data_IF_708626651293
#
_entry.id   IF_708626651293
#
_cell.length_a   1.000
_cell.length_b   1.000
_cell.length_c   1.000
_cell.angle_alpha   90.00
_cell.angle_beta   90.00
_cell.angle_gamma   90.00
#
_symmetry.space_group_name_H-M   'P 1'
#
loop_
_entity.id
_entity.type
_entity.pdbx_description
1 polymer ?
#
# COMPACT_ATOMS: atom_id res chain seq x y z
N UNK A 1 57.62 -2.02 -29.74
CA UNK A 1 56.21 -2.18 -28.29
C UNK A 1 55.25 -1.03 -29.08
N UNK A 2 54.50 -0.84 -29.77
CA UNK A 2 53.63 0.01 -30.17
C UNK A 2 52.85 -0.25 -30.90
N UNK A 3 52.22 -1.46 -30.68
CA UNK A 3 50.92 -2.04 -31.65
C UNK A 3 49.67 -3.14 -30.83
N UNK A 4 50.67 -3.28 -29.38
CA UNK A 4 49.23 -3.60 -28.62
C UNK A 4 48.35 -2.66 -27.60
N UNK A 5 48.84 -1.61 -27.72
CA UNK A 5 48.07 -0.36 -26.74
C UNK A 5 46.62 -0.13 -27.66
N UNK A 6 46.64 0.07 -29.20
CA UNK A 6 45.53 -0.07 -29.92
C UNK A 6 44.59 -0.92 -29.98
N UNK A 7 44.83 -1.81 -29.52
CA UNK A 7 43.58 -3.05 -29.52
C UNK A 7 42.37 -2.83 -27.88
N UNK A 8 42.94 -2.02 -27.24
CA UNK A 8 42.19 -1.79 -25.81
C UNK A 8 41.13 -0.58 -25.77
N UNK A 9 41.27 0.16 -26.43
CA UNK A 9 40.43 1.59 -26.83
C UNK A 9 39.19 0.88 -26.71
N UNK A 10 38.93 -0.03 -28.03
CA UNK A 10 37.48 -0.03 -28.39
C UNK A 10 36.62 -0.81 -27.58
N UNK A 11 37.52 -1.55 -26.89
CA UNK A 11 36.84 -2.51 -25.54
C UNK A 11 36.36 -2.01 -24.71
N UNK A 12 37.08 -0.40 -24.06
CA UNK A 12 36.77 0.12 -23.11
C UNK A 12 35.43 0.98 -23.54
N UNK A 13 35.24 1.89 -24.64
CA UNK A 13 34.49 2.53 -25.35
C UNK A 13 33.06 1.46 -25.14
N UNK A 14 32.72 0.01 -25.71
CA UNK A 14 31.83 -0.73 -25.56
C UNK A 14 31.50 -0.89 -24.10
N UNK A 15 32.22 -0.73 -23.04
CA UNK A 15 31.50 -1.02 -21.74
C UNK A 15 30.93 0.70 -21.06
N UNK A 16 31.88 1.53 -21.64
CA UNK A 16 30.98 2.66 -21.29
C UNK A 16 29.88 3.47 -21.86
N UNK A 17 29.32 2.45 -22.96
CA UNK A 17 28.10 2.63 -23.38
C UNK A 17 27.07 1.39 -23.09
N UNK A 18 27.49 0.25 -21.91
CA UNK A 18 26.61 0.21 -21.16
C UNK A 18 26.21 0.56 -19.94
N UNK A 19 27.40 1.34 -19.64
CA UNK A 19 26.57 2.58 -18.10
C UNK A 19 25.40 3.60 -19.10
N UNK A 20 24.65 3.26 -19.58
CA UNK A 20 23.07 3.62 -19.84
C UNK A 20 22.65 4.34 -18.87
N UNK A 21 22.44 5.79 -19.30
CA UNK A 21 21.43 6.44 -18.44
C UNK A 21 20.43 6.11 -17.57
N UNK A 22 21.05 5.76 -16.06
CA UNK A 22 20.30 5.13 -14.98
C UNK A 22 19.60 6.19 -14.63
N UNK A 23 18.36 6.59 -15.25
CA UNK A 23 17.29 7.72 -14.85
C UNK A 23 17.49 7.55 -13.52
N UNK A 24 17.56 8.88 -12.54
CA UNK A 24 17.91 8.82 -11.22
C UNK A 24 16.93 8.37 -11.01
N UNK A 25 16.09 7.77 -10.30
CA UNK A 25 14.89 7.26 -10.01
C UNK A 25 14.45 7.91 -8.70
N UNK A 26 13.58 8.89 -8.83
CA UNK A 26 13.46 10.10 -8.10
C UNK A 26 12.03 9.51 -7.35
N UNK A 27 12.06 9.04 -5.97
CA UNK A 27 10.07 8.61 -5.07
C UNK A 27 9.96 10.06 -4.39
N UNK A 28 10.73 10.97 -4.86
CA UNK A 28 9.42 12.55 -4.36
C UNK A 28 10.70 13.60 -5.01
N UNK A 29 10.28 14.96 -4.86
CA UNK A 29 10.48 16.15 -4.75
C UNK A 29 11.00 17.18 -3.80
N UNK A 30 10.64 16.76 -2.66
CA UNK A 30 9.99 16.95 -1.31
C UNK A 30 11.34 16.89 -0.44
N UNK A 31 11.86 18.00 0.03
CA UNK A 31 13.20 17.77 1.02
C UNK A 31 13.16 16.90 2.52
N UNK A 32 11.57 17.35 3.21
CA UNK A 32 11.04 16.74 3.88
C UNK A 32 10.98 15.18 3.75
N UNK A 33 10.21 14.87 2.51
CA UNK A 33 9.98 13.46 2.39
C UNK A 33 11.05 12.62 2.43
N UNK A 34 11.89 13.21 1.60
CA UNK A 34 13.82 12.64 1.30
C UNK A 34 14.13 12.36 2.75
N UNK A 35 14.35 13.30 3.57
CA UNK A 35 14.16 12.91 4.91
C UNK A 35 13.81 12.31 5.79
N UNK A 36 12.60 11.37 5.73
CA UNK A 36 11.40 10.76 5.99
C UNK A 36 12.30 9.44 5.44
N UNK A 37 12.48 9.23 4.10
CA UNK A 37 13.14 8.38 3.28
C UNK A 37 14.09 7.84 4.17
N UNK A 38 15.10 8.36 4.25
CA UNK A 38 16.80 8.48 5.16
C UNK A 38 16.24 7.55 6.76
N UNK A 39 15.29 8.14 7.14
CA UNK A 39 14.70 7.45 8.14
C UNK A 39 14.41 6.23 8.10
N UNK A 40 13.15 5.73 7.43
CA UNK A 40 13.11 4.71 6.91
C UNK A 40 14.02 3.75 6.25
N UNK A 41 15.14 3.88 5.84
CA UNK A 41 15.99 3.50 5.48
C UNK A 41 17.17 3.04 6.15
N UNK A 42 17.21 3.82 7.34
CA UNK A 42 18.05 3.36 8.43
C UNK A 42 17.77 2.19 9.09
N UNK A 43 16.30 1.24 9.01
CA UNK A 43 15.69 0.32 9.70
C UNK A 43 15.99 -0.93 9.06
N UNK A 44 15.91 -1.96 9.33
CA UNK A 44 16.19 -2.94 8.58
C UNK A 44 14.92 -2.87 7.53
N UNK A 45 13.56 -3.44 8.55
CA UNK A 45 12.32 -3.16 7.34
C UNK A 45 12.33 -2.32 6.77
N UNK A 46 12.61 -1.22 6.88
CA UNK A 46 12.91 0.10 5.83
C UNK A 46 13.51 -0.53 4.57
N UNK A 47 14.54 -0.58 4.78
CA UNK A 47 15.54 -0.91 3.54
C UNK A 47 14.85 -2.02 3.04
N UNK A 48 14.13 -2.95 2.93
CA UNK A 48 13.39 -3.78 2.28
C UNK A 48 12.60 -3.00 1.59
N UNK A 49 11.81 -2.59 1.92
CA UNK A 49 10.50 -1.32 1.43
C UNK A 49 11.56 -0.11 0.48
N UNK A 50 12.39 0.14 0.53
CA UNK A 50 13.08 1.64 -0.11
C UNK A 50 13.80 0.34 -1.28
N UNK A 51 14.27 -0.71 -1.71
CA UNK A 51 14.49 -1.34 -2.36
C UNK A 51 13.45 -1.89 -3.11
N UNK A 52 12.15 -2.75 -2.57
CA UNK A 52 11.12 -2.72 -3.30
C UNK A 52 10.73 -1.11 -4.32
N UNK A 53 10.50 -0.11 -3.62
CA UNK A 53 9.87 1.31 -4.41
C UNK A 53 11.13 1.50 -5.38
N UNK A 54 12.40 1.30 -5.14
CA UNK A 54 13.52 1.50 -6.12
C UNK A 54 13.01 0.83 -7.82
N UNK A 55 12.44 -0.35 -7.22
CA UNK A 55 11.95 -1.60 -8.06
C UNK A 55 10.50 -1.31 -8.86
N UNK A 56 9.81 -0.26 -8.10
CA UNK A 56 8.86 -0.50 -8.65
C UNK A 56 8.08 0.79 -8.11
N UNK A 57 8.56 2.23 -8.80
CA UNK A 57 8.58 3.71 -8.51
C UNK A 57 7.12 4.08 -8.37
N UNK A 58 6.97 4.63 -7.48
CA UNK A 58 5.41 6.07 -7.37
C UNK A 58 6.49 7.07 -6.48
N UNK A 59 5.37 8.11 -7.03
CA UNK A 59 5.97 9.43 -6.73
C UNK A 59 5.12 9.71 -5.15
N UNK A 60 5.70 10.21 -4.39
CA UNK A 60 5.62 10.34 -3.21
C UNK A 60 5.17 12.05 -3.22
N UNK A 61 4.31 12.66 -2.87
CA UNK A 61 3.74 14.41 -2.64
C UNK A 61 2.59 14.32 -2.22
N UNK A 62 2.97 16.07 -1.28
CA UNK A 62 1.57 16.32 -0.15
C UNK A 62 0.30 16.74 -1.31
N UNK A 63 -0.40 15.91 -0.14
CA UNK A 63 -1.97 16.06 -0.17
C UNK A 63 -2.13 17.92 -0.28
N UNK A 64 -2.95 18.06 -1.61
CA UNK A 64 -3.92 19.67 -1.51
C UNK A 64 -5.12 19.79 -0.78
N UNK A 65 -5.11 18.45 -0.26
CA UNK A 65 -6.96 18.45 0.59
C UNK A 65 -7.24 17.72 1.72
N UNK A 66 -8.20 18.47 2.69
CA UNK A 66 -8.22 18.40 3.66
C UNK A 66 -8.11 16.40 4.60
N UNK A 67 -7.79 16.08 5.73
CA UNK A 67 -7.77 14.49 6.02
C UNK A 67 -6.23 14.18 6.54
N UNK A 68 -6.76 13.49 7.48
CA UNK A 68 -4.93 12.58 7.96
C UNK A 68 -4.58 11.54 6.98
N UNK A 69 -5.34 10.88 6.05
CA UNK A 69 -5.14 9.88 5.51
C UNK A 69 -4.54 10.00 4.46
N UNK A 70 -3.76 9.25 4.37
CA UNK A 70 -2.81 9.19 2.90
C UNK A 70 -4.07 8.44 2.06
N UNK A 71 -3.11 9.36 0.73
CA UNK A 71 -4.38 8.94 -0.60
C UNK A 71 -3.30 8.22 -1.98
N UNK A 72 -4.31 7.29 -2.99
CA UNK A 72 -3.80 6.58 -3.72
C UNK A 72 -4.25 6.94 -4.92
N UNK A 73 -3.56 8.13 -5.74
CA UNK A 73 -3.95 8.12 -7.20
C UNK A 73 -2.80 7.23 -8.13
N UNK A 74 -2.93 5.84 -8.09
CA UNK A 74 -2.12 4.98 -8.60
C UNK A 74 -1.90 4.70 -10.04
N UNK A 75 -3.36 5.35 -10.94
CA UNK A 75 -3.38 5.90 -11.93
C UNK A 75 -2.45 6.56 -12.74
N UNK A 76 -2.30 7.48 -11.58
CA UNK A 76 -1.41 8.67 -12.02
C UNK A 76 0.29 8.53 -11.64
N UNK A 77 0.13 7.21 -10.91
CA UNK A 77 1.65 7.04 -9.89
C UNK A 77 1.96 7.77 -8.81
N UNK A 78 1.21 7.80 -8.24
CA UNK A 78 1.32 8.82 -7.16
C UNK A 78 0.42 8.37 -5.63
N UNK A 79 0.90 8.67 -4.73
CA UNK A 79 1.09 8.38 -3.00
C UNK A 79 0.74 9.70 -2.64
N UNK A 80 -0.14 9.99 -2.23
CA UNK A 80 -0.15 11.30 -1.73
C UNK A 80 -0.30 11.57 0.50
N UNK A 81 0.57 12.10 0.62
CA UNK A 81 0.88 12.09 1.81
C UNK A 81 -0.12 13.02 2.50
N UNK A 82 -0.43 13.22 4.19
CA UNK A 82 -1.24 14.68 4.54
C UNK A 82 0.09 15.87 4.79
N UNK A 83 -0.20 16.52 4.93
CA UNK A 83 0.72 17.53 5.01
C UNK A 83 1.09 18.30 6.61
N UNK A 84 0.19 17.71 7.15
CA UNK A 84 -0.33 17.66 8.88
C UNK A 84 1.39 17.20 9.71
N UNK A 85 1.65 16.42 9.27
CA UNK A 85 3.22 15.29 9.58
C UNK A 85 4.49 16.05 9.10
N UNK A 86 4.40 17.30 8.33
CA UNK A 86 5.58 18.12 7.77
C UNK A 86 6.81 18.89 8.70
N UNK A 87 5.76 18.88 9.80
CA UNK A 87 7.16 19.08 10.82
C UNK A 87 7.41 18.18 11.63
N UNK A 88 7.47 16.65 11.77
CA UNK A 88 7.80 16.39 12.31
C UNK A 88 8.58 14.96 11.52
N UNK A 89 9.95 14.75 11.10
CA UNK A 89 10.76 13.66 10.20
C UNK A 89 10.19 12.32 10.62
N UNK A 90 9.81 11.91 11.96
CA UNK A 90 9.66 10.83 12.50
C UNK A 90 8.31 10.79 12.17
N UNK A 91 7.64 11.03 12.63
CA UNK A 91 5.99 10.87 12.14
C UNK A 91 5.69 10.93 10.84
N UNK A 92 6.63 11.62 9.72
CA UNK A 92 6.14 11.65 8.21
C UNK A 92 7.00 10.57 8.07
N UNK A 93 7.44 10.02 8.65
CA UNK A 93 8.31 8.70 7.87
C UNK A 93 7.44 7.53 8.43
N UNK A 94 6.90 7.64 9.67
CA UNK A 94 5.64 6.76 10.18
C UNK A 94 4.67 6.51 9.02
N UNK A 95 4.21 7.65 8.73
CA UNK A 95 3.08 8.21 7.66
C UNK A 95 3.44 7.39 6.03
N UNK A 96 4.42 8.08 5.76
CA UNK A 96 5.24 7.46 4.70
C UNK A 96 5.52 5.97 4.67
N UNK A 97 5.98 5.46 5.25
CA UNK A 97 6.09 3.99 5.61
C UNK A 97 5.06 3.15 5.78
N UNK A 98 4.14 3.47 6.17
CA UNK A 98 2.61 3.00 6.19
C UNK A 98 2.27 2.56 4.91
N UNK A 99 1.93 4.56 4.00
CA UNK A 99 1.48 4.33 2.73
C UNK A 99 2.37 3.29 1.67
N UNK A 100 4.01 3.76 1.58
CA UNK A 100 4.47 3.07 0.92
C UNK A 100 4.14 1.30 1.49
N UNK A 101 4.74 0.73 2.33
CA UNK A 101 3.34 -0.47 2.69
C UNK A 101 2.50 -1.15 1.91
N UNK A 102 1.56 -0.26 2.16
CA UNK A 102 0.17 -0.71 1.56
C UNK A 102 0.08 -1.17 -0.45
N UNK A 103 1.08 0.46 -0.58
CA UNK A 103 1.04 0.31 -2.10
C UNK A 103 2.16 -0.87 -2.43
N UNK A 104 3.13 -1.24 -1.68
CA UNK A 104 3.50 -2.79 -1.89
C UNK A 104 2.84 -4.30 -1.86
N UNK A 105 1.82 -4.02 -1.14
CA UNK A 105 1.18 -5.32 -0.85
C UNK A 105 0.35 -5.03 -1.85
N UNK A 106 -0.61 -3.90 -2.59
CA UNK A 106 -1.45 -3.62 -3.46
C UNK A 106 -0.77 -4.24 -4.59
N UNK A 107 0.59 -3.93 -5.08
CA UNK A 107 1.30 -4.07 -5.84
C UNK A 107 1.78 -5.91 -5.86
N UNK A 108 2.04 -6.29 -5.23
CA UNK A 108 2.53 -8.08 -5.16
C UNK A 108 0.90 -8.74 -5.52
N UNK A 109 -0.31 -7.74 -4.83
CA UNK A 109 -1.65 -8.93 -4.97
C UNK A 109 -2.06 -8.36 -5.86
N UNK A 110 -1.99 -7.29 -6.89
CA UNK A 110 -2.17 -7.11 -8.13
C UNK A 110 -4.09 -6.52 -7.78
N UNK A 111 -4.52 -6.19 -6.58
CA UNK A 111 -5.96 -5.89 -6.64
C UNK A 111 -6.28 -4.71 -7.37
N UNK A 112 -7.15 -4.36 -7.67
CA UNK A 112 -7.84 -3.35 -8.49
C UNK A 112 -7.53 -1.89 -8.33
N UNK A 113 -8.09 -2.52 -6.44
CA UNK A 113 -7.91 -1.07 -5.47
C UNK A 113 -7.39 -1.67 -4.04
N UNK A 114 -7.29 -0.53 -3.26
CA UNK A 114 -6.78 -1.08 -1.92
C UNK A 114 -7.88 -1.12 -1.19
N UNK A 115 -7.49 -2.55 -0.20
CA UNK A 115 -8.57 -3.03 0.70
C UNK A 115 -8.10 -2.60 2.19
N UNK A 116 -9.24 -3.20 2.90
CA UNK A 116 -9.12 -2.73 4.32
C UNK A 116 -7.85 -3.38 5.04
N UNK A 117 -7.61 -4.71 4.45
CA UNK A 117 -6.80 -5.39 5.05
C UNK A 117 -5.29 -5.19 4.63
N UNK A 118 -4.84 -4.34 3.38
CA UNK A 118 -4.07 -3.83 3.08
C UNK A 118 -3.55 -1.89 4.34
N UNK A 119 -4.48 -1.93 5.24
CA UNK A 119 -4.16 -0.66 5.69
C UNK A 119 -4.09 -1.45 7.35
N UNK A 120 -4.31 -2.77 7.16
CA UNK A 120 -4.09 -3.52 8.35
C UNK A 120 -2.74 -3.92 8.94
N UNK A 121 -2.12 -4.03 7.35
CA UNK A 121 -0.73 -4.87 7.84
C UNK A 121 0.03 -3.62 7.47
N UNK A 122 -0.37 -2.20 6.80
CA UNK A 122 0.42 -1.30 6.97
C UNK A 122 0.25 -0.31 8.52
N UNK A 123 -0.91 -0.54 9.06
CA UNK A 123 -1.03 -0.52 10.25
C UNK A 123 0.37 -1.13 11.15
N UNK A 124 0.29 -2.44 10.63
CA UNK A 124 1.71 -3.22 11.64
C UNK A 124 2.74 -2.93 11.68
N UNK A 125 2.91 -2.69 9.96
CA UNK A 125 4.45 -2.30 9.40
C UNK A 125 4.90 -0.91 9.93
N UNK A 126 3.48 0.05 10.15
CA UNK A 126 4.09 1.01 10.62
C UNK A 126 4.68 1.11 12.23
N UNK A 127 3.57 0.16 13.40
CA UNK A 127 4.35 -0.09 14.66
C UNK A 127 5.16 -0.29 15.09
N UNK A 128 5.85 -1.22 13.70
CA UNK A 128 7.28 -1.95 14.16
C UNK A 128 8.11 -1.08 13.78
N UNK A 129 8.05 -0.33 12.62
CA UNK A 129 9.21 0.95 12.01
C UNK A 129 9.40 1.68 13.14
N UNK A 130 8.13 2.43 13.82
CA UNK A 130 8.06 2.94 15.31
C UNK A 130 9.03 2.79 16.49
N UNK A 131 8.59 1.09 16.47
CA UNK A 131 9.79 0.04 17.78
C UNK A 131 11.52 0.48 17.19
N UNK A 132 11.58 -0.24 15.85
CA UNK A 132 12.92 0.01 15.32
C UNK A 132 13.72 1.50 15.11
N UNK A 133 12.66 2.54 14.96
CA UNK A 133 13.40 4.49 15.16
C UNK A 133 13.27 4.56 16.28
N UNK A 134 13.00 3.69 17.45
CA UNK A 134 13.02 3.97 18.92
C UNK A 134 11.85 5.46 18.88
N UNK A 135 11.05 5.92 18.82
CA UNK A 135 9.85 6.39 19.04
C UNK A 135 9.37 6.59 20.44
N UNK A 136 9.47 7.95 20.72
CA UNK A 136 9.05 8.05 22.14
C UNK A 136 7.67 8.80 22.64
N UNK A 137 7.20 9.23 23.45
CA UNK A 137 5.82 10.08 24.34
C UNK A 137 6.03 10.99 23.35
N UNK A 138 6.91 11.60 23.70
CA UNK A 138 7.02 12.80 23.53
C UNK A 138 7.43 13.71 22.29
N UNK A 139 7.59 12.57 21.39
CA UNK A 139 7.58 12.79 19.94
C UNK A 139 6.35 12.96 19.10
N UNK A 140 4.94 12.85 20.22
CA UNK A 140 4.33 12.89 19.50
C UNK A 140 3.16 14.09 20.49
N UNK A 141 3.95 14.72 21.45
CA UNK A 141 3.33 15.57 21.95
C UNK A 141 3.52 17.10 21.07
N UNK A 142 4.29 17.11 20.47
CA UNK A 142 4.68 18.04 19.60
C UNK A 142 4.19 18.28 18.82
N UNK A 143 3.02 17.30 18.13
CA UNK A 143 2.53 17.83 16.71
C UNK A 143 0.59 17.49 17.00
N UNK A 144 0.20 18.82 16.63
CA UNK A 144 -1.42 18.58 17.01
C UNK A 144 -1.99 17.10 15.96
N UNK A 145 -1.88 16.72 15.28
CA UNK A 145 -2.14 15.58 14.38
C UNK A 145 -2.07 14.37 14.96
N UNK A 146 -1.07 14.21 15.68
CA UNK A 146 -0.37 12.74 15.88
C UNK A 146 -1.03 12.18 16.74
N UNK A 147 -2.40 11.93 17.44
CA UNK A 147 -2.99 11.25 18.17
C UNK A 147 -3.55 10.39 18.31
N UNK A 148 -4.11 10.23 16.20
CA UNK A 148 -4.52 9.31 15.95
C UNK A 148 -3.41 8.21 15.58
N UNK A 149 -2.44 8.64 14.96
CA UNK A 149 -1.04 7.74 15.32
C UNK A 149 -0.40 7.23 16.20
N UNK A 150 -0.46 7.82 17.66
CA UNK A 150 0.04 7.79 18.76
C UNK A 150 -1.02 6.52 19.53
N UNK A 151 -2.36 6.60 19.21
CA UNK A 151 -3.50 6.14 19.71
C UNK A 151 -3.08 4.75 19.11
N UNK A 152 -2.87 4.61 17.67
CA UNK A 152 -2.72 3.34 17.14
C UNK A 152 -1.43 2.07 17.38
N UNK A 153 -0.46 2.73 17.72
CA UNK A 153 0.52 2.72 17.93
C UNK A 153 1.00 1.54 19.46
N UNK A 154 -0.35 2.86 20.05
CA UNK A 154 -0.12 2.31 21.58
C UNK A 154 -0.96 1.06 21.99
N UNK A 155 -2.12 1.11 21.16
CA UNK A 155 -2.90 0.02 20.65
C UNK A 155 -1.72 -1.20 20.14
N UNK A 156 -0.96 -1.05 19.65
CA UNK A 156 -0.23 -2.20 19.04
C UNK A 156 0.87 -3.00 19.80
N UNK A 157 1.24 -1.65 20.97
CA UNK A 157 2.49 -2.05 22.05
C UNK A 157 1.58 -2.82 23.31
N UNK A 158 0.63 -1.91 23.97
CA UNK A 158 0.05 -2.00 24.63
C UNK A 158 -1.27 -3.39 24.92
N UNK A 159 -1.61 -3.66 23.89
CA UNK A 159 -2.81 -5.16 23.42
C UNK A 159 -1.91 -6.01 22.86
N UNK A 160 -1.93 -5.56 21.60
CA UNK A 160 -1.44 -6.72 20.17
C UNK A 160 -2.02 -6.08 19.31
N UNK A 161 -1.04 -6.67 18.18
CA UNK A 161 -1.63 -6.62 16.68
C UNK A 161 -2.43 -6.98 16.26
N UNK A 162 -3.59 -7.47 16.46
CA UNK A 162 -5.20 -8.21 16.45
C UNK A 162 -5.91 -6.89 16.63
N UNK A 163 -5.60 -5.84 18.00
CA UNK A 163 -6.28 -5.10 18.15
C UNK A 163 -5.75 -4.01 17.29
N UNK A 164 -4.71 -3.76 17.04
CA UNK A 164 -4.23 -2.78 16.44
C UNK A 164 -4.64 -2.42 14.71
N UNK A 165 -4.74 -3.69 14.51
CA UNK A 165 -5.34 -4.12 12.46
C UNK A 165 -7.24 -3.80 13.38
N UNK A 166 -7.43 -4.20 13.82
CA UNK A 166 -9.28 -3.59 14.40
C UNK A 166 -9.71 -2.41 14.08
N UNK A 167 -8.15 -1.49 14.34
CA UNK A 167 -8.91 -0.14 14.65
C UNK A 167 -8.55 0.21 13.30
N UNK A 168 -7.69 -0.21 12.55
CA UNK A 168 -7.37 0.14 11.24
C UNK A 168 -8.30 -0.43 10.15
N UNK A 169 -8.82 -1.26 10.70
CA UNK A 169 -9.80 -1.75 9.75
C UNK A 169 -11.31 -1.06 10.14
N UNK A 170 -11.23 -0.71 11.16
CA UNK A 170 -12.54 0.29 11.79
C UNK A 170 -12.37 1.43 11.07
N UNK A 171 -11.25 2.31 10.72
CA UNK A 171 -10.86 3.22 10.24
C UNK A 171 -11.20 3.21 8.52
N UNK A 172 -10.73 1.91 8.19
CA UNK A 172 -10.72 2.21 6.85
C UNK A 172 -12.63 1.76 5.97
N UNK A 173 -13.34 1.40 7.11
CA UNK A 173 -14.60 1.42 6.70
C UNK A 173 -15.46 1.74 7.26
N UNK A 174 -14.67 2.94 8.14
CA UNK A 174 -15.67 4.39 8.15
C UNK A 174 -16.20 5.28 7.02
N UNK A 175 -17.23 6.15 6.33
CA UNK A 175 -17.17 6.70 5.59
C UNK A 175 -16.55 8.01 5.83
N UNK A 176 -15.60 8.02 4.85
CA UNK A 176 -14.81 9.60 5.08
C UNK A 176 -14.36 10.19 3.46
N UNK A 177 -15.18 10.88 3.19
CA UNK A 177 -15.06 11.50 2.00
C UNK A 177 -13.42 11.99 1.67
N UNK A 178 -13.24 12.62 2.31
CA UNK A 178 -11.77 12.97 2.71
C UNK A 178 -10.61 11.53 1.91
N UNK A 179 -10.68 10.79 2.83
CA UNK A 179 -10.47 9.49 2.49
C UNK A 179 -10.20 8.38 1.69
N UNK A 180 -11.51 8.97 0.88
CA UNK A 180 -11.65 7.94 -0.37
C UNK A 180 -11.87 6.51 0.56
N UNK A 181 -12.86 6.74 1.81
CA UNK A 181 -13.78 5.64 2.47
C UNK A 181 -15.06 5.57 2.16
N UNK A 182 -15.58 4.46 2.58
CA UNK A 182 -15.04 3.20 2.83
C UNK A 182 -14.22 2.01 2.11
N UNK A 183 -13.29 1.45 2.47
CA UNK A 183 -12.51 0.93 1.51
C UNK A 183 -13.58 -0.50 1.28
N UNK A 184 -13.22 -1.24 0.25
CA UNK A 184 -13.60 -2.45 0.23
C UNK A 184 -12.94 -3.58 1.27
N UNK A 185 -13.55 -5.11 0.83
CA UNK A 185 -12.61 -6.16 2.11
C UNK A 185 -12.35 -7.10 1.45
N UNK A 186 -11.53 -7.87 1.68
CA UNK A 186 -11.31 -9.49 0.76
C UNK A 186 -12.53 -9.98 0.85
N UNK A 187 -13.52 -10.36 2.31
CA UNK A 187 -15.15 -10.86 2.25
C UNK A 187 -15.88 -10.12 0.72
N UNK A 188 -16.10 -8.86 0.61
CA UNK A 188 -16.73 -8.54 -0.36
C UNK A 188 -16.51 -8.92 -1.95
N UNK A 189 -14.84 -8.96 -1.93
CA UNK A 189 -14.03 -9.66 -3.12
C UNK A 189 -14.32 -10.84 -3.17
N UNK A 190 -14.75 -11.68 -2.52
CA UNK A 190 -14.80 -13.43 -1.83
C UNK A 190 -16.42 -13.33 -2.49
N UNK A 191 -17.33 -12.80 -2.13
CA UNK A 191 -18.86 -12.63 -2.06
C UNK A 191 -19.09 -11.88 -3.79
N UNK A 192 -18.35 -10.88 -4.01
CA UNK A 192 -18.28 -10.93 -5.75
C UNK A 192 -17.91 -11.52 -6.91
N UNK A 193 -16.80 -12.64 -6.18
CA UNK A 193 -16.35 -13.91 -7.21
C UNK A 193 -17.45 -15.11 -7.45
N UNK A 194 -17.99 -15.26 -5.91
CA UNK A 194 -19.29 -15.82 -5.64
C UNK A 194 -20.12 -15.76 -6.69
N UNK A 195 -20.78 -14.25 -6.75
CA UNK A 195 -21.77 -13.70 -7.76
C UNK A 195 -21.06 -13.74 -9.31
N UNK A 196 -19.85 -13.96 -9.59
CA UNK A 196 -19.26 -13.97 -10.83
C UNK A 196 -19.49 -15.20 -11.27
N UNK A 197 -19.26 -16.15 -11.03
CA UNK A 197 -19.29 -17.52 -10.57
C UNK A 197 -20.76 -17.51 -11.53
N UNK A 198 -21.86 -17.49 -10.53
CA UNK A 198 -23.37 -17.60 -10.85
C UNK A 198 -23.66 -16.98 -12.04
N UNK A 199 -23.06 -15.68 -12.42
CA UNK A 199 -23.72 -14.93 -13.01
C UNK A 199 -22.86 -15.59 -14.76
N UNK A 200 -22.14 -16.04 -14.62
CA UNK A 200 -21.14 -16.95 -15.98
C UNK A 200 -22.78 -18.36 -16.08
N UNK A 201 -22.90 -18.80 -15.48
CA UNK A 201 -23.72 -20.05 -15.10
C UNK A 201 -25.38 -18.84 -15.65
N UNK A 202 -25.55 -18.24 -15.19
CA UNK A 202 -27.13 -17.70 -15.58
C UNK A 202 -27.04 -16.63 -16.61
N UNK A 203 -26.11 -16.88 -18.00
CA UNK A 203 -25.77 -16.22 -18.41
C UNK A 203 -25.92 -14.14 -18.47
N UNK A 204 -26.12 -13.84 -16.77
CA UNK A 204 -26.02 -12.45 -16.80
C UNK A 204 -24.92 -11.64 -16.37
N UNK A 205 -23.53 -12.49 -16.71
CA UNK A 205 -22.56 -12.04 -16.38
C UNK A 205 -22.46 -10.23 -17.11
N UNK A 206 -22.75 -10.24 -18.42
CA UNK A 206 -22.72 -8.29 -18.95
C UNK A 206 -23.24 -7.68 -17.74
N UNK A 207 -24.47 -8.19 -17.46
CA UNK A 207 -25.27 -6.56 -16.38
C UNK A 207 -23.80 -6.71 -14.62
N UNK A 208 -23.61 -8.38 -14.35
CA UNK A 208 -22.84 -8.00 -13.16
C UNK A 208 -21.40 -7.12 -13.43
N UNK A 209 -20.48 -6.79 -14.42
CA UNK A 209 -19.44 -6.11 -15.08
C UNK A 209 -19.96 -4.60 -15.39
N UNK A 210 -20.92 -4.55 -15.80
CA UNK A 210 -21.85 -3.74 -15.59
C UNK A 210 -21.88 -2.44 -14.55
N UNK A 211 -22.38 -3.25 -13.48
CA UNK A 211 -22.81 -2.92 -11.82
C UNK A 211 -21.65 -2.51 -11.20
N UNK A 212 -20.48 -3.87 -11.56
CA UNK A 212 -19.30 -3.13 -11.02
C UNK A 212 -18.84 -2.02 -11.55
N UNK A 213 -18.59 -1.91 -12.93
CA UNK A 213 -17.95 -0.29 -13.17
C UNK A 213 -18.81 0.83 -13.23
N UNK A 214 -19.80 0.90 -12.71
CA UNK A 214 -21.06 1.74 -12.40
C UNK A 214 -20.11 2.17 -10.75
N UNK A 215 -20.02 0.87 -10.25
CA UNK A 215 -19.81 1.34 -8.84
C UNK A 215 -18.98 1.87 -8.49
N UNK A 216 -17.73 1.36 -9.34
CA UNK A 216 -15.97 1.86 -9.45
C UNK A 216 -16.82 3.59 -9.81
N UNK A 217 -17.74 3.88 -10.89
CA UNK A 217 -17.60 5.37 -11.57
C UNK A 217 -18.51 6.36 -10.27
N UNK A 218 -19.17 5.76 -9.47
CA UNK A 218 -19.59 6.37 -8.12
C UNK A 218 -18.88 6.75 -7.08
N UNK A 219 -18.01 5.73 -7.01
CA UNK A 219 -16.69 5.82 -6.16
C UNK A 219 -15.83 6.90 -6.44
N UNK A 220 -16.05 7.10 -8.02
CA UNK A 220 -14.64 8.26 -8.13
C UNK A 220 -13.11 7.20 -8.86
N UNK A 221 -13.90 6.16 -8.98
CA UNK A 221 -12.78 5.18 -9.60
C UNK A 221 -11.82 5.22 -10.81
N UNK A 222 -13.28 5.14 -11.51
CA UNK A 222 -13.33 5.23 -13.05
C UNK A 222 -14.30 6.25 -13.04
N UNK A 223 -13.75 6.96 -14.79
CA UNK A 223 -14.54 7.92 -15.65
C UNK A 223 -15.71 6.96 -16.22
N UNK A 224 -16.75 7.30 -15.99
CA UNK A 224 -18.56 7.08 -16.84
C UNK A 224 -18.01 6.55 -17.92
N UNK A 225 -17.28 7.35 -18.94
CA UNK A 225 -16.62 6.88 -20.29
C UNK A 225 -16.05 5.92 -20.53
N UNK A 226 -15.00 5.15 -19.57
CA UNK A 226 -14.50 4.25 -19.06
C UNK A 226 -15.85 3.12 -18.74
N UNK A 227 -16.48 3.08 -17.92
CA UNK A 227 -17.18 2.16 -17.82
C UNK A 227 -18.19 2.08 -18.93
N UNK A 228 -18.81 2.87 -19.74
CA UNK A 228 -19.55 2.38 -20.91
C UNK A 228 -18.48 1.61 -22.25
N UNK A 229 -17.24 2.37 -22.42
CA UNK A 229 -16.30 1.97 -23.32
C UNK A 229 -16.20 0.63 -23.32
N UNK A 230 -16.05 0.03 -21.93
CA UNK A 230 -16.11 -1.49 -21.24
C UNK A 230 -17.56 -2.25 -21.74
N UNK A 231 -18.59 -1.98 -21.30
CA UNK A 231 -19.62 -2.45 -21.85
C UNK A 231 -19.83 -2.47 -22.79
N UNK A 232 -19.54 -1.78 -24.10
CA UNK A 232 -20.05 -1.59 -24.94
C UNK A 232 -19.16 -2.85 -26.11
N UNK A 233 -17.59 -2.67 -25.40
CA UNK A 233 -17.10 -4.00 -26.30
C UNK A 233 -17.26 -5.18 -25.78
N UNK A 234 -17.64 -5.15 -24.65
CA UNK A 234 -17.61 -6.65 -23.91
C UNK A 234 -19.26 -7.66 -24.45
N UNK A 235 -20.40 -6.19 -24.79
CA UNK A 235 -21.01 -7.02 -25.42
C UNK A 235 -21.54 -6.69 -27.24
N UNK A 236 -20.20 -6.48 -27.94
CA UNK A 236 -19.35 -6.52 -28.95
C UNK A 236 -18.58 -7.70 -28.99
N UNK A 237 -18.40 -8.64 -28.11
CA UNK A 237 -17.51 -9.68 -28.84
C UNK A 237 -18.39 -10.75 -29.16
N UNK A 238 -17.48 -11.86 -30.10
CA UNK A 238 -18.56 -12.76 -30.60
C UNK A 238 -19.03 -13.81 -29.65
N UNK A 239 -19.76 -14.58 -29.30
CA UNK A 239 -20.36 -15.69 -28.14
C UNK A 239 -19.08 -16.66 -27.77
N UNK A 240 -18.08 -17.16 -28.58
CA UNK A 240 -16.63 -17.44 -28.23
C UNK A 240 -15.39 -17.03 -26.98
N UNK A 241 -15.61 -15.68 -27.74
CA UNK A 241 -14.62 -14.88 -26.81
C UNK A 241 -15.55 -14.06 -25.47
N UNK A 242 -16.75 -14.58 -25.55
CA UNK A 242 -17.43 -13.74 -24.25
C UNK A 242 -17.01 -15.03 -23.11
N UNK A 243 -17.49 -16.73 -23.58
CA UNK A 243 -17.15 -17.41 -22.71
C UNK A 243 -15.61 -17.61 -22.78
N UNK A 244 -14.24 -16.94 -23.38
CA UNK A 244 -12.83 -17.12 -22.96
C UNK A 244 -12.73 -16.23 -22.17
N UNK A 245 -13.27 -14.88 -22.15
CA UNK A 245 -13.28 -13.81 -21.00
C UNK A 245 -14.26 -14.17 -20.14
N UNK A 246 -15.11 -14.39 -20.04
CA UNK A 246 -15.65 -14.92 -18.61
C UNK A 246 -14.32 -15.73 -17.97
N UNK A 247 -14.36 -16.64 -18.41
CA UNK A 247 -13.00 -17.88 -17.45
C UNK A 247 -11.90 -17.09 -17.39
N UNK A 248 -11.45 -16.39 -18.24
CA UNK A 248 -9.96 -15.86 -18.20
C UNK A 248 -10.27 -14.87 -16.68
N UNK A 249 -11.26 -14.20 -16.87
CA UNK A 249 -11.86 -13.00 -16.30
C UNK A 249 -11.95 -13.74 -14.57
N UNK A 250 -12.52 -14.92 -14.54
CA UNK A 250 -12.80 -15.43 -13.29
C UNK A 250 -11.55 -16.18 -12.50
N UNK A 251 -10.56 -16.38 -13.32
CA UNK A 251 -9.49 -17.16 -13.08
C UNK A 251 -8.43 -16.75 -12.86
N UNK A 252 -7.76 -15.58 -13.61
CA UNK A 252 -7.31 -14.37 -12.80
C UNK A 252 -7.65 -13.82 -11.35
N UNK A 253 -9.36 -13.21 -11.51
CA UNK A 253 -9.75 -12.65 -10.05
C UNK A 253 -9.32 -13.69 -8.83
N UNK A 254 -9.96 -14.84 -9.06
CA UNK A 254 -9.36 -15.84 -8.08
C UNK A 254 -8.06 -16.39 -7.55
N UNK A 255 -7.08 -16.06 -8.63
CA UNK A 255 -5.69 -16.05 -8.79
C UNK A 255 -5.26 -15.11 -7.70
N UNK A 256 -5.60 -13.59 -8.04
CA UNK A 256 -5.19 -12.51 -7.45
C UNK A 256 -5.57 -12.86 -5.93
N UNK A 257 -7.31 -13.06 -5.66
CA UNK A 257 -7.34 -13.57 -4.22
C UNK A 257 -6.83 -14.12 -3.40
N UNK A 258 -6.66 -15.51 -4.07
CA UNK A 258 -5.37 -16.65 -3.16
C UNK A 258 -4.30 -16.22 -3.20
N UNK A 259 -3.64 -15.29 -3.84
CA UNK A 259 -2.05 -14.72 -3.82
C UNK A 259 -2.59 -13.37 -2.69
N UNK A 260 -3.70 -12.91 -2.29
CA UNK A 260 -3.55 -11.97 -1.34
C UNK A 260 -4.03 -12.97 0.12
N UNK A 261 -4.66 -13.79 0.05
CA UNK A 261 -5.12 -14.61 1.56
C UNK A 261 -3.44 -15.19 1.86
N UNK A 262 -2.93 -15.49 0.66
CA UNK A 262 -1.27 -16.02 1.36
C UNK A 262 -0.32 -15.20 1.95
N UNK A 263 -0.46 -13.69 1.10
CA UNK A 263 0.65 -13.16 1.37
C UNK A 263 -0.10 -12.44 2.75
N UNK A 264 -1.45 -12.67 3.39
CA UNK A 264 -2.09 -11.85 4.23
C UNK A 264 -1.45 -12.60 5.49
N UNK A 265 -2.01 -14.26 5.02
CA UNK A 265 -1.26 -14.80 6.65
C UNK A 265 0.05 -14.63 6.74
N UNK A 266 0.63 -14.87 5.90
CA UNK A 266 2.35 -14.42 5.74
C UNK A 266 2.80 -13.68 6.78
N UNK A 267 2.35 -12.67 6.47
CA UNK A 267 2.45 -11.10 6.96
C UNK A 267 2.09 -11.21 8.52
N UNK A 268 1.21 -11.62 8.82
CA UNK A 268 0.79 -12.18 10.06
C UNK A 268 1.37 -13.03 10.80
N UNK A 269 2.05 -14.18 10.21
CA UNK A 269 2.70 -15.04 10.72
C UNK A 269 4.10 -14.37 10.83
N UNK A 270 4.54 -13.68 10.27
CA UNK A 270 5.62 -12.67 10.03
C UNK A 270 5.64 -11.89 11.51
N UNK A 271 4.96 -10.94 11.30
CA UNK A 271 4.44 -9.97 12.92
C UNK A 271 4.95 -11.39 14.55
N UNK A 272 3.80 -12.39 14.00
CA UNK A 272 3.71 -12.80 15.43
C UNK A 272 5.06 -13.04 15.48
N UNK A 273 6.28 -13.84 14.46
CA UNK A 273 7.28 -14.06 14.81
C UNK A 273 8.56 -12.85 15.15
N UNK A 274 8.21 -11.95 14.51
CA UNK A 274 8.90 -10.79 15.00
C UNK A 274 8.65 -10.15 16.62
N UNK A 275 7.60 -10.32 16.35
CA UNK A 275 7.28 -9.73 18.34
C UNK A 275 7.93 -11.00 19.12
N UNK A 276 7.89 -12.03 18.88
CA UNK A 276 8.05 -12.84 19.55
C UNK A 276 10.01 -12.73 19.61
N UNK A 277 10.49 -12.34 18.55
CA UNK A 277 11.84 -11.91 18.75
C UNK A 277 12.35 -10.27 18.80
N UNK A 278 12.00 -9.60 19.21
CA UNK A 278 11.60 -8.10 19.75
C UNK A 278 10.62 -7.68 21.21
N UNK A 279 10.83 -9.15 21.97
CA UNK A 279 9.74 -8.87 23.07
C UNK A 279 10.39 -7.78 24.20
N UNK A 280 11.52 -7.73 24.33
CA UNK A 280 12.38 -6.23 25.45
C UNK A 280 12.03 -5.10 24.77
N UNK A 281 12.22 -4.98 23.42
CA UNK A 281 11.92 -3.08 23.08
C UNK A 281 10.03 -3.27 22.77
N UNK A 282 9.28 -4.22 22.92
CA UNK A 282 7.95 -3.91 23.09
C UNK A 282 7.42 -3.86 24.71
N UNK A 283 8.66 -4.44 26.05
CA UNK A 283 8.43 -3.82 27.14
C UNK A 283 8.93 -2.71 27.68
N UNK A 284 10.14 -2.58 27.01
CA UNK A 284 10.44 -1.07 26.93
C UNK A 284 9.12 -0.24 26.66
N UNK A 285 9.16 -0.10 25.79
CA UNK A 285 7.88 0.84 24.68
C UNK A 285 6.55 0.87 25.50
N UNK A 286 6.15 -0.15 26.56
CA UNK A 286 4.77 -0.64 26.95
C UNK A 286 5.32 0.49 28.13
N UNK A 287 6.25 0.56 29.00
CA UNK A 287 7.06 1.21 30.00
C UNK A 287 6.67 2.94 29.84
N UNK A 288 7.65 2.92 28.28
CA UNK A 288 7.04 4.38 27.91
C UNK A 288 5.72 5.04 27.80
N UNK A 289 5.10 4.44 27.14
CA UNK A 289 4.03 4.48 26.95
C UNK A 289 2.90 3.83 27.93
N UNK A 290 3.42 3.82 29.16
CA UNK A 290 2.18 3.56 29.97
C UNK A 290 0.80 4.01 29.81
N UNK A 291 0.84 5.67 30.29
CA UNK A 291 -0.04 6.91 30.45
C UNK A 291 -0.99 6.78 28.88
N UNK A 292 -0.90 5.96 28.03
CA UNK A 292 -1.64 5.79 26.52
C UNK A 292 -2.90 5.82 27.31
N UNK A 293 -4.11 6.76 26.66
CA UNK A 293 -5.37 6.43 27.35
C UNK A 293 -6.11 5.69 26.24
N UNK A 294 -5.62 4.00 26.28
CA UNK A 294 -6.66 3.64 25.20
C UNK A 294 -7.88 3.86 24.81
N UNK A 295 -8.70 4.28 23.72
CA UNK A 295 -10.32 4.27 23.83
C UNK A 295 -10.84 3.24 23.96
N UNK A 296 -12.16 2.86 24.79
CA UNK A 296 -12.78 1.67 24.93
C UNK A 296 -13.72 1.76 24.04
#
# INVERSE_FOLDING_TARGET
MRTRLLLLLPACLLAAACAGSRKDIRLTTEPSLERAFDIIQGTRQGKQLMKFLYKNPVRFEYSNSTGLCHKFSLNTGKVLLPEEYKSSDLLLALALARAAHIYRVYKETGLEEIISEEEELGAIFQARLALEINLVDADFGRERHAEAMKTAFCSYVLENSRYAMRQARKEALTPDADCQRPLETLENQRVWLEKARKAINEENFHQLIYERDMARVRKGAMPMSEAMRNDARLRALPTYEVYRYQRTFYDRQSDIFRRFEKLYAREIAADAAWRAAHQADLDRAREEFSACGLPY
#
